data_IF_808255135459
#
_entry.id   IF_808255135459
#
_cell.length_a   1.000
_cell.length_b   1.000
_cell.length_c   1.000
_cell.angle_alpha   90.00
_cell.angle_beta   90.00
_cell.angle_gamma   90.00
#
_symmetry.space_group_name_H-M   'P 1'
#
loop_
_entity.id
_entity.type
_entity.pdbx_description
1 polymer ?
#
# COMPACT_ATOMS: atom_id res chain seq x y z
N UNK A 1 -16.08 -21.09 33.80
CA UNK A 1 -14.70 -20.21 32.90
C UNK A 1 -14.73 -21.14 32.22
N UNK A 2 -15.04 -19.83 31.15
CA UNK A 2 -14.50 -20.35 29.75
C UNK A 2 -13.64 -19.54 29.05
N UNK A 3 -12.33 -20.27 28.97
CA UNK A 3 -10.77 -19.45 28.70
C UNK A 3 -11.36 -18.92 27.42
N UNK A 4 -10.57 -17.45 27.31
CA UNK A 4 -11.07 -16.52 25.92
C UNK A 4 -9.72 -16.94 24.86
N UNK A 5 -9.98 -17.06 23.56
CA UNK A 5 -9.08 -17.67 22.73
C UNK A 5 -7.95 -16.85 22.55
N UNK A 6 -6.46 -17.19 23.13
CA UNK A 6 -5.94 -16.22 23.07
C UNK A 6 -5.47 -16.03 21.47
N UNK A 7 -6.03 -14.62 21.02
CA UNK A 7 -5.51 -13.98 20.05
C UNK A 7 -4.45 -14.39 19.29
N UNK A 8 -4.43 -15.27 18.65
CA UNK A 8 -3.31 -15.16 17.68
C UNK A 8 -2.65 -14.14 16.52
N UNK A 9 -1.61 -13.88 17.37
CA UNK A 9 -0.56 -12.41 16.74
C UNK A 9 -0.14 -13.12 15.25
N UNK A 10 -0.92 -13.29 14.60
CA UNK A 10 -0.22 -13.02 13.23
C UNK A 10 0.65 -12.13 12.90
N UNK A 11 1.70 -12.89 12.83
CA UNK A 11 2.98 -11.50 12.75
C UNK A 11 3.22 -11.54 10.95
N UNK A 12 1.69 -10.44 10.49
CA UNK A 12 1.28 -9.64 9.95
C UNK A 12 2.70 -9.44 9.07
N UNK A 13 3.38 -9.84 8.23
CA UNK A 13 4.68 -9.89 7.21
C UNK A 13 3.92 -8.58 6.82
N UNK A 14 4.96 -7.93 6.50
CA UNK A 14 4.94 -6.38 5.78
C UNK A 14 4.70 -7.10 4.30
N UNK A 15 3.42 -6.51 4.14
CA UNK A 15 2.78 -6.88 2.48
C UNK A 15 3.82 -5.95 1.69
N UNK A 16 4.50 -6.20 0.74
CA UNK A 16 5.69 -5.98 0.08
C UNK A 16 4.83 -5.66 -1.51
N UNK A 17 4.99 -4.33 -1.72
CA UNK A 17 4.47 -3.63 -3.36
C UNK A 17 5.73 -3.82 -4.28
N UNK A 18 7.04 -3.80 -3.72
CA UNK A 18 8.40 -3.85 -4.53
C UNK A 18 9.49 -4.11 -3.70
N UNK A 19 10.81 -4.84 -4.43
CA UNK A 19 11.55 -4.32 -3.73
C UNK A 19 12.15 -3.23 -2.84
N UNK A 20 11.57 -2.04 -3.33
CA UNK A 20 11.92 -1.04 -2.87
C UNK A 20 11.01 -0.40 -1.48
N UNK A 21 9.58 -1.29 -1.80
CA UNK A 21 8.79 -0.42 -1.20
C UNK A 21 7.38 -1.98 -0.53
N UNK A 22 6.91 -1.04 0.92
CA UNK A 22 6.24 -1.89 1.90
C UNK A 22 4.75 -1.13 1.17
N UNK A 23 4.03 -2.20 2.06
CA UNK A 23 2.10 -1.28 1.64
C UNK A 23 2.05 -0.21 2.33
N UNK A 24 2.80 0.11 3.42
CA UNK A 24 1.79 0.93 4.51
C UNK A 24 3.12 2.49 4.45
N UNK A 25 4.20 2.10 3.50
CA UNK A 25 4.99 2.74 3.40
C UNK A 25 4.42 4.56 2.31
N UNK A 26 4.21 6.03 2.65
CA UNK A 26 3.89 6.75 2.56
C UNK A 26 4.35 7.17 1.16
N UNK A 27 5.10 6.07 0.81
CA UNK A 27 5.16 6.48 -1.18
C UNK A 27 5.58 5.29 -1.62
N UNK A 28 5.06 4.50 -2.84
CA UNK A 28 5.35 3.30 -3.34
C UNK A 28 6.68 3.45 -4.47
N UNK A 29 7.27 3.02 -4.52
CA UNK A 29 8.28 2.97 -5.54
C UNK A 29 7.74 1.56 -6.38
N UNK A 30 7.90 1.54 -7.85
CA UNK A 30 7.10 0.31 -9.02
C UNK A 30 8.40 -0.03 -9.27
N UNK A 31 9.09 -1.55 -9.62
CA UNK A 31 9.76 -2.27 -10.18
C UNK A 31 9.20 -1.83 -11.33
N UNK A 32 10.28 -2.03 -12.85
CA UNK A 32 10.36 -1.27 -14.18
C UNK A 32 11.41 -1.57 -15.21
N UNK A 33 11.67 -1.87 -15.78
CA UNK A 33 12.72 -2.07 -16.64
C UNK A 33 12.11 -2.27 -18.03
N UNK A 34 11.75 -0.60 -18.50
CA UNK A 34 11.31 -0.67 -20.02
C UNK A 34 12.41 0.74 -20.16
N UNK A 35 13.03 0.54 -21.19
CA UNK A 35 14.34 1.89 -21.66
C UNK A 35 13.32 2.96 -21.98
N UNK A 36 13.68 4.00 -21.46
CA UNK A 36 13.04 5.31 -21.49
C UNK A 36 12.37 5.37 -19.72
N UNK A 37 12.04 4.71 -19.70
CA UNK A 37 11.32 4.83 -18.07
C UNK A 37 12.45 5.63 -16.74
N UNK A 38 11.81 6.70 -16.25
CA UNK A 38 12.71 7.19 -15.45
C UNK A 38 12.53 6.97 -14.06
N UNK A 39 13.14 6.44 -12.95
CA UNK A 39 12.78 5.91 -11.32
C UNK A 39 11.68 6.88 -10.99
N UNK A 40 11.41 7.78 -11.30
CA UNK A 40 9.77 9.12 -10.29
C UNK A 40 8.97 8.57 -11.46
N UNK A 41 9.37 8.25 -12.75
CA UNK A 41 7.83 8.27 -13.08
C UNK A 41 7.02 6.83 -13.05
N UNK A 42 7.97 5.70 -11.60
CA UNK A 42 7.39 4.51 -11.24
C UNK A 42 7.14 4.95 -9.55
N UNK A 43 7.12 6.09 -8.96
CA UNK A 43 6.68 6.69 -7.83
C UNK A 43 5.28 7.07 -7.81
N UNK A 44 4.50 6.47 -6.81
CA UNK A 44 3.42 7.14 -5.91
C UNK A 44 3.48 7.29 -4.95
N UNK A 45 3.10 8.85 -4.76
CA UNK A 45 3.13 8.99 -3.47
C UNK A 45 1.76 9.00 -2.51
N UNK A 46 1.77 8.64 -1.73
CA UNK A 46 0.38 9.08 -1.04
C UNK A 46 -0.02 10.11 0.48
N UNK A 47 1.24 10.99 0.21
CA UNK A 47 1.71 11.87 1.13
C UNK A 47 1.12 12.85 0.64
N UNK A 48 0.16 13.09 -0.68
CA UNK A 48 -0.23 14.19 -1.16
C UNK A 48 -1.39 15.27 -0.19
N UNK A 49 -1.46 16.44 -0.77
CA UNK A 49 -2.33 17.32 0.48
C UNK A 49 -3.39 17.63 -0.33
N UNK A 50 -4.46 17.15 0.50
CA UNK A 50 -5.90 17.28 0.37
C UNK A 50 -6.70 18.94 0.27
N UNK A 51 -7.16 19.23 -0.22
CA UNK A 51 -8.00 20.44 -0.35
C UNK A 51 -8.35 21.10 0.84
N UNK A 52 -8.18 20.67 1.90
CA UNK A 52 -8.84 20.57 3.41
C UNK A 52 -7.46 20.85 4.34
N UNK A 53 -6.18 20.94 3.62
CA UNK A 53 -4.89 21.26 4.39
C UNK A 53 -4.50 19.38 4.89
N UNK A 54 -5.18 18.32 4.90
CA UNK A 54 -5.01 17.18 5.64
C UNK A 54 -3.85 16.49 4.33
N UNK A 55 -3.32 15.74 4.99
CA UNK A 55 -2.46 14.58 4.42
C UNK A 55 -3.12 13.63 3.63
N UNK A 56 -3.52 12.52 2.85
CA UNK A 56 -4.21 11.50 2.27
C UNK A 56 -3.56 10.37 3.50
N UNK A 57 -2.37 10.67 3.57
CA UNK A 57 -1.96 9.33 4.78
C UNK A 57 -2.63 9.28 6.15
N UNK A 58 -3.58 10.68 6.53
CA UNK A 58 -4.34 11.00 7.77
C UNK A 58 -4.92 9.65 8.21
N UNK A 59 -4.69 9.45 9.50
CA UNK A 59 -5.63 8.28 10.16
C UNK A 59 -7.31 8.69 9.76
N UNK A 60 -7.84 10.45 9.77
CA UNK A 60 -9.52 10.05 9.14
C UNK A 60 -9.45 9.65 7.68
N UNK A 61 -8.41 9.35 6.86
CA UNK A 61 -8.45 9.39 5.62
C UNK A 61 -7.93 7.66 5.29
N UNK A 62 -7.81 6.35 6.68
CA UNK A 62 -7.24 5.42 6.61
C UNK A 62 -7.56 4.21 5.75
N UNK A 63 -9.20 4.04 5.83
CA UNK A 63 -10.09 3.60 4.70
C UNK A 63 -9.98 3.91 3.58
N UNK A 64 -10.04 5.25 2.92
CA UNK A 64 -10.03 5.58 1.72
C UNK A 64 -8.37 5.16 1.40
N UNK A 65 -7.60 5.58 2.01
CA UNK A 65 -5.98 4.95 1.71
C UNK A 65 -5.98 3.60 1.50
N UNK A 66 -6.98 2.99 2.28
CA UNK A 66 -6.11 1.05 1.72
C UNK A 66 -7.24 0.74 0.72
N UNK A 67 -8.13 1.52 0.52
CA UNK A 67 -9.17 0.93 -1.15
C UNK A 67 -8.66 1.51 -1.94
N UNK A 68 -7.54 2.58 -2.13
CA UNK A 68 -7.01 3.09 -2.83
C UNK A 68 -6.05 2.67 -3.63
N UNK A 69 -5.02 2.09 -2.32
CA UNK A 69 -3.81 0.90 -2.41
C UNK A 69 -3.98 -0.28 -2.83
N UNK A 70 -5.43 -0.82 -2.57
CA UNK A 70 -6.06 -2.17 -3.15
C UNK A 70 -6.49 -1.74 -4.34
N UNK A 71 -7.01 -0.63 -5.03
CA UNK A 71 -7.46 -0.69 -6.44
C UNK A 71 -6.15 -0.75 -7.37
N UNK A 72 -5.15 0.28 -6.88
CA UNK A 72 -4.01 0.10 -7.20
C UNK A 72 -2.79 -0.86 -7.50
N UNK A 73 -3.32 -1.73 -6.42
CA UNK A 73 -2.47 -2.98 -6.39
C UNK A 73 -3.21 -4.27 -7.34
N UNK A 74 -4.58 -4.03 -7.28
CA UNK A 74 -5.00 -5.16 -8.49
C UNK A 74 -5.03 -4.67 -9.59
N UNK A 75 -4.22 -3.49 -10.29
CA UNK A 75 -4.04 -3.13 -11.75
C UNK A 75 -2.97 -3.75 -11.90
N UNK A 76 -2.07 -4.12 -10.68
CA UNK A 76 -0.90 -4.27 -11.47
C UNK A 76 -0.44 -6.16 -10.79
N UNK A 77 -1.21 -6.59 -9.84
CA UNK A 77 -1.20 -8.03 -9.86
C UNK A 77 -1.96 -8.58 -10.70
N UNK A 78 -1.50 -9.64 -10.74
CA UNK A 78 -2.48 -10.79 -11.24
C UNK A 78 -3.51 -11.46 -10.57
N UNK A 79 -4.42 -11.25 -10.95
CA UNK A 79 -5.22 -12.61 -10.06
C UNK A 79 -4.54 -13.65 -9.81
N UNK A 80 -4.62 -14.04 -8.15
CA UNK A 80 -4.20 -15.30 -7.93
C UNK A 80 -4.23 -16.60 -9.06
N UNK A 81 -3.79 -17.45 -9.96
CA UNK A 81 -4.46 -18.60 -10.57
C UNK A 81 -5.33 -19.57 -9.65
N UNK A 82 -6.60 -19.52 -10.32
CA UNK A 82 -7.80 -20.34 -9.19
C UNK A 82 -7.71 -21.28 -9.48
#
# INVERSE_FOLDING_TARGET
>A
MSAAPASRRTLHRPQRVSAHSLWSDPQWQFDGLRPGLRPYHLRFDWAFELPDGSLFTAPCWSRWLEDARTFLWSLRADPPHG
#
